data_IF_114908803006
#
_entry.id   IF_114908803006
#
_cell.length_a   1.000
_cell.length_b   1.000
_cell.length_c   1.000
_cell.angle_alpha   90.00
_cell.angle_beta   90.00
_cell.angle_gamma   90.00
#
_symmetry.space_group_name_H-M   'P 1'
#
loop_
_entity.id
_entity.type
_entity.pdbx_description
1 polymer ?
#
# COMPACT_ATOMS: atom_id res chain seq x y z
N UNK A 1 3.11 -2.23 25.61
CA UNK A 1 3.21 -2.19 24.49
C UNK A 1 3.45 -1.84 23.29
N UNK A 2 4.43 -2.29 22.10
CA UNK A 2 5.21 -1.44 21.39
C UNK A 2 4.04 -0.76 20.45
N UNK A 3 4.69 0.98 19.74
CA UNK A 3 4.08 2.00 19.49
C UNK A 3 3.39 1.03 18.00
N UNK A 4 4.22 0.74 17.34
CA UNK A 4 3.77 0.11 15.84
C UNK A 4 2.82 -1.21 16.33
N UNK A 5 2.76 -1.91 16.81
CA UNK A 5 1.74 -3.28 17.21
C UNK A 5 0.73 -2.44 17.69
N UNK A 6 0.47 -1.94 18.50
CA UNK A 6 -1.08 -1.22 18.51
C UNK A 6 -1.75 -0.37 17.79
N UNK A 7 -1.14 0.87 16.97
CA UNK A 7 -1.05 1.18 15.80
C UNK A 7 -1.39 0.35 14.66
N UNK A 8 -1.01 -1.01 14.30
CA UNK A 8 -1.33 -2.15 13.90
C UNK A 8 -2.61 -2.64 13.79
N UNK A 9 -2.59 -3.08 15.24
CA UNK A 9 -4.19 -3.27 15.80
C UNK A 9 -5.34 -2.43 15.70
N UNK A 10 -5.03 -0.94 15.35
CA UNK A 10 -6.51 -0.20 15.31
C UNK A 10 -6.44 -0.18 13.28
N UNK A 11 -5.42 0.03 13.03
CA UNK A 11 -5.68 0.39 11.59
C UNK A 11 -6.18 -1.28 10.61
N UNK A 12 -5.86 -2.26 11.10
CA UNK A 12 -6.33 -3.95 10.94
C UNK A 12 -7.65 -3.86 11.02
N UNK A 13 -8.11 -3.16 12.10
CA UNK A 13 -9.41 -3.29 12.84
C UNK A 13 -10.32 -2.46 11.62
N UNK A 14 -10.11 -1.38 11.58
CA UNK A 14 -10.59 -0.64 10.62
C UNK A 14 -10.53 -0.90 9.00
N UNK A 15 -9.26 -1.80 9.31
CA UNK A 15 -9.40 -2.37 7.44
C UNK A 15 -10.85 -3.60 7.46
N UNK A 16 -10.67 -4.21 8.41
CA UNK A 16 -11.93 -5.65 8.67
C UNK A 16 -13.16 -4.78 8.58
N UNK A 17 -13.44 -3.70 9.27
CA UNK A 17 -14.80 -3.25 9.30
C UNK A 17 -14.79 -2.42 7.70
N UNK A 18 -13.45 -2.11 7.59
CA UNK A 18 -14.08 -1.19 5.47
C UNK A 18 -14.48 -2.68 5.23
N UNK A 19 -13.51 -3.72 4.99
CA UNK A 19 -13.62 -4.81 4.37
C UNK A 19 -15.32 -5.21 4.49
N UNK A 20 -15.60 -5.58 5.49
CA UNK A 20 -17.09 -5.89 5.93
C UNK A 20 -18.23 -4.87 5.36
N UNK A 21 -18.44 -3.72 5.44
CA UNK A 21 -18.79 -2.57 4.64
C UNK A 21 -18.66 -2.40 3.16
N UNK A 22 -17.48 -2.66 2.33
CA UNK A 22 -17.71 -3.06 1.05
C UNK A 22 -18.01 -4.40 0.09
N UNK A 23 -18.34 -5.33 1.51
CA UNK A 23 -18.91 -6.98 0.69
C UNK A 23 -20.18 -7.42 0.13
N UNK A 24 -20.30 -7.58 -0.82
CA UNK A 24 -21.92 -7.59 -1.05
C UNK A 24 -22.53 -8.79 -0.05
N UNK A 25 -21.81 -9.23 0.56
CA UNK A 25 -22.68 -10.63 1.69
C UNK A 25 -23.02 -9.83 2.70
N UNK A 26 -22.71 -9.03 2.90
CA UNK A 26 -23.49 -8.15 4.40
C UNK A 26 -24.09 -7.24 4.27
N UNK A 27 -24.58 -6.45 2.75
CA UNK A 27 -25.44 -5.73 2.93
C UNK A 27 -25.60 -4.11 3.23
N UNK A 28 -24.34 -4.13 4.39
CA UNK A 28 -24.49 -2.92 5.69
C UNK A 28 -24.45 -1.92 4.67
N UNK A 29 -24.19 -1.59 4.17
CA UNK A 29 -23.75 -0.01 3.69
C UNK A 29 -23.80 0.82 2.23
N UNK A 30 -25.58 0.44 2.10
CA UNK A 30 -25.78 1.26 0.79
C UNK A 30 -25.28 2.82 0.77
N UNK A 31 -24.95 3.10 1.94
CA UNK A 31 -25.01 4.69 1.99
C UNK A 31 -23.55 4.99 1.28
N UNK A 32 -23.00 4.52 1.96
CA UNK A 32 -21.03 4.26 1.88
C UNK A 32 -20.84 3.69 0.80
N UNK A 33 -21.27 3.01 0.30
CA UNK A 33 -21.03 1.88 -1.28
C UNK A 33 -21.16 3.02 -1.91
N UNK A 34 -22.96 3.84 -2.26
CA UNK A 34 -22.93 4.54 -2.68
C UNK A 34 -22.49 6.10 -3.17
N UNK A 35 -21.88 6.34 -2.11
CA UNK A 35 -21.10 7.17 -2.17
C UNK A 35 -19.49 6.96 -2.78
N UNK A 36 -19.03 5.87 -2.45
CA UNK A 36 -18.12 5.63 -3.18
C UNK A 36 -18.30 5.14 -4.41
N UNK A 37 -18.97 4.40 -5.39
CA UNK A 37 -19.74 4.95 -6.97
C UNK A 37 -19.92 6.08 -7.37
N UNK A 38 -20.35 7.36 -6.61
CA UNK A 38 -20.77 8.20 -7.08
C UNK A 38 -19.07 9.58 -7.44
N UNK A 39 -18.52 9.14 -5.98
CA UNK A 39 -16.51 9.25 -6.00
C UNK A 39 -16.02 9.10 -7.41
N UNK A 40 -16.53 7.55 -7.87
CA UNK A 40 -15.45 6.66 -8.90
C UNK A 40 -15.96 7.58 -10.18
N UNK A 41 -17.40 7.66 -10.61
CA UNK A 41 -18.25 7.82 -11.26
C UNK A 41 -17.79 9.82 -11.67
N UNK A 42 -17.61 10.41 -11.15
CA UNK A 42 -17.14 11.88 -10.89
C UNK A 42 -15.36 11.98 -11.04
N UNK A 43 -15.00 10.97 -10.76
CA UNK A 43 -13.28 10.55 -11.78
C UNK A 43 -13.37 10.42 -13.04
N UNK A 44 -13.84 9.00 -13.14
CA UNK A 44 -14.40 8.84 -14.79
C UNK A 44 -14.58 9.79 -15.70
N UNK A 45 -15.58 10.47 -15.29
CA UNK A 45 -16.30 11.24 -16.25
C UNK A 45 -16.07 12.80 -16.22
N UNK A 46 -14.80 13.35 -15.73
CA UNK A 46 -14.22 14.09 -15.69
C UNK A 46 -13.45 14.20 -17.30
N UNK A 47 -13.32 15.07 -17.83
CA UNK A 47 -12.50 15.32 -18.91
C UNK A 47 -10.81 15.55 -18.73
N UNK A 48 -10.17 14.96 -19.69
CA UNK A 48 -8.68 14.83 -19.28
C UNK A 48 -7.53 14.96 -20.27
N UNK A 49 -6.72 15.55 -20.10
CA UNK A 49 -5.93 15.68 -20.94
C UNK A 49 -5.03 14.37 -21.59
N UNK A 50 -4.35 14.27 -22.58
CA UNK A 50 -3.71 13.35 -23.57
C UNK A 50 -2.29 13.33 -22.40
N UNK A 51 -1.90 14.35 -21.54
CA UNK A 51 -0.87 13.85 -20.99
C UNK A 51 -1.10 13.19 -19.49
N UNK A 52 -1.83 14.22 -18.92
CA UNK A 52 -2.40 12.54 -17.98
C UNK A 52 -2.66 11.34 -17.77
N UNK A 53 -3.67 11.35 -19.35
CA UNK A 53 -3.87 9.70 -19.02
C UNK A 53 -2.42 9.09 -19.50
N UNK A 54 -1.39 9.20 -20.09
CA UNK A 54 -0.02 8.89 -20.61
C UNK A 54 0.38 8.63 -18.82
N UNK A 55 0.21 9.81 -18.21
CA UNK A 55 0.86 9.74 -16.46
C UNK A 55 0.20 8.48 -15.88
N UNK A 56 -0.96 8.38 -15.99
CA UNK A 56 -1.58 7.05 -14.96
C UNK A 56 -1.59 6.07 -15.30
N UNK A 57 -1.40 5.82 -17.00
CA UNK A 57 -1.31 4.48 -17.42
C UNK A 57 0.32 4.16 -17.15
N UNK A 58 1.28 5.14 -16.81
CA UNK A 58 2.84 5.06 -16.50
C UNK A 58 2.62 4.15 -14.96
N UNK A 59 2.07 5.50 -14.10
CA UNK A 59 1.88 5.14 -13.37
C UNK A 59 1.46 3.83 -12.33
N UNK A 60 -0.02 3.28 -12.72
CA UNK A 60 -0.38 2.05 -13.70
C UNK A 60 0.44 0.77 -13.47
N UNK A 61 1.14 0.95 -14.60
CA UNK A 61 1.68 -0.10 -15.35
C UNK A 61 3.21 -0.32 -14.38
N UNK A 62 3.75 0.74 -14.20
CA UNK A 62 5.00 0.43 -13.53
C UNK A 62 5.38 0.90 -11.97
N UNK A 63 4.49 1.71 -11.53
CA UNK A 63 4.66 2.04 -10.24
C UNK A 63 4.99 1.39 -9.18
N UNK A 64 4.09 0.32 -9.00
CA UNK A 64 3.76 -1.02 -8.38
C UNK A 64 5.23 -1.38 -8.13
N UNK A 65 5.37 -2.77 -9.24
CA UNK A 65 6.62 -3.59 -8.84
C UNK A 65 8.15 -2.77 -9.65
N UNK A 66 7.85 -2.31 -10.79
CA UNK A 66 9.23 -1.67 -10.90
C UNK A 66 10.07 -0.23 -9.89
N UNK A 67 9.53 0.31 -9.43
CA UNK A 67 9.85 1.27 -8.65
C UNK A 67 10.02 0.47 -6.97
N UNK A 68 9.30 0.12 -6.72
CA UNK A 68 9.42 -0.75 -5.04
C UNK A 68 10.73 -1.91 -5.39
N UNK A 69 10.76 -2.50 -6.45
CA UNK A 69 11.87 -3.28 -6.85
C UNK A 69 13.57 -2.82 -6.47
N UNK A 70 13.16 -1.59 -7.58
CA UNK A 70 14.25 -0.44 -7.67
C UNK A 70 14.35 -0.15 -6.12
N UNK A 71 13.28 0.37 -5.29
CA UNK A 71 13.53 1.35 -4.47
C UNK A 71 14.14 0.53 -3.18
N UNK A 72 14.07 -1.27 -2.93
CA UNK A 72 14.52 -1.92 -1.99
C UNK A 72 15.83 -2.26 -2.58
N UNK A 73 16.47 -2.56 -3.97
CA UNK A 73 17.67 -2.34 -4.23
C UNK A 73 18.41 -1.15 -3.77
N UNK A 74 18.58 0.13 -3.99
CA UNK A 74 19.21 0.91 -3.86
C UNK A 74 19.21 1.18 -2.04
N UNK A 75 18.40 0.89 -0.95
CA UNK A 75 18.24 1.12 0.25
C UNK A 75 19.11 0.03 0.13
N UNK A 76 19.21 -1.62 -0.41
CA UNK A 76 20.09 -2.74 0.04
C UNK A 76 21.22 -2.30 0.02
N UNK A 77 21.64 -1.84 -1.16
CA UNK A 77 22.92 -1.49 -1.55
C UNK A 77 23.49 -0.51 -0.61
N UNK A 78 23.14 0.68 -1.27
CA UNK A 78 23.65 1.93 -0.55
C UNK A 78 23.13 2.91 0.49
N UNK A 79 22.20 2.21 1.43
CA UNK A 79 21.44 2.66 2.38
C UNK A 79 22.53 2.42 3.77
N UNK A 80 23.35 1.73 3.69
CA UNK A 80 24.02 0.92 5.02
C UNK A 80 23.53 0.02 5.47
N UNK A 81 23.50 -0.03 6.95
CA UNK A 81 22.31 -0.70 7.78
C UNK A 81 21.18 -0.55 7.88
N UNK A 82 21.51 0.90 7.49
CA UNK A 82 19.64 1.01 8.28
C UNK A 82 18.79 0.95 6.83
N UNK A 83 19.49 1.15 5.82
CA UNK A 83 19.25 0.55 4.70
C UNK A 83 18.39 -0.73 4.20
N UNK A 84 19.99 -1.92 4.49
CA UNK A 84 19.20 -2.91 4.13
C UNK A 84 17.77 -3.36 5.79
N UNK A 85 17.93 -3.07 6.65
CA UNK A 85 16.81 -2.82 7.26
C UNK A 85 15.74 -2.67 6.94
N UNK A 86 15.91 -1.01 6.05
CA UNK A 86 14.34 -1.09 5.54
C UNK A 86 14.27 -1.84 4.54
N UNK A 87 14.89 -2.20 3.41
CA UNK A 87 14.73 -3.17 1.93
C UNK A 87 14.15 -4.59 2.46
N UNK A 88 14.53 -5.14 3.81
CA UNK A 88 14.40 -6.45 4.20
C UNK A 88 13.00 -6.21 4.63
N UNK A 89 12.46 -5.17 5.41
CA UNK A 89 11.46 -4.72 6.14
C UNK A 89 10.52 -4.45 5.01
N UNK A 90 10.57 -3.94 4.22
CA UNK A 90 9.80 -3.58 3.01
C UNK A 90 9.15 -4.90 2.02
N UNK A 91 10.83 -5.79 1.70
CA UNK A 91 10.53 -7.00 0.90
C UNK A 91 9.86 -7.85 1.97
N UNK A 92 9.82 -7.92 3.09
CA UNK A 92 8.86 -9.46 4.02
C UNK A 92 7.33 -8.72 3.94
N UNK A 93 7.19 -7.28 4.45
CA UNK A 93 5.63 -6.65 3.80
C UNK A 93 5.63 -7.07 2.77
N UNK A 94 6.08 -6.80 1.64
CA UNK A 94 5.19 -7.27 0.72
C UNK A 94 4.90 -8.82 0.20
N UNK A 95 6.02 -9.53 0.43
CA UNK A 95 5.63 -11.08 0.38
C UNK A 95 4.62 -10.93 0.97
N UNK A 96 4.22 -11.21 2.26
CA UNK A 96 3.28 -11.66 3.14
C UNK A 96 2.07 -11.07 2.32
N UNK A 97 1.99 -9.58 1.92
CA UNK A 97 0.54 -9.25 1.07
C UNK A 97 0.35 -9.70 0.06
N UNK A 98 1.39 -10.17 -1.05
CA UNK A 98 1.16 -11.15 -2.30
C UNK A 98 0.14 -12.20 -2.12
N UNK A 99 1.14 -12.73 -0.90
CA UNK A 99 0.06 -13.75 -0.74
C UNK A 99 -1.43 -13.78 -0.01
N UNK A 100 -1.61 -12.42 0.85
CA UNK A 100 -2.89 -12.34 1.49
C UNK A 100 -3.45 -11.76 0.86
N UNK A 101 -3.47 -10.09 0.39
CA UNK A 101 -4.41 -9.98 -1.03
C UNK A 101 -5.28 -10.68 -1.46
N UNK A 102 -4.55 -11.62 -2.67
CA UNK A 102 -5.56 -12.90 -3.14
C UNK A 102 -6.60 -13.64 -2.26
N UNK A 103 -5.90 -14.15 -1.11
CA UNK A 103 -7.24 -14.49 0.01
C UNK A 103 -8.40 -13.52 0.12
N UNK A 104 -8.13 -12.32 0.74
CA UNK A 104 -8.68 -11.25 1.16
C UNK A 104 -9.72 -10.66 -0.14
N UNK A 105 -9.24 -10.63 -1.35
CA UNK A 105 -10.07 -10.87 -2.73
C UNK A 105 -11.47 -11.86 -2.55
N UNK A 106 -11.08 -13.03 -2.21
CA UNK A 106 -11.91 -13.92 -2.89
C UNK A 106 -13.03 -14.02 -0.97
N UNK A 107 -12.28 -13.39 -0.24
CA UNK A 107 -13.32 -13.26 0.79
C UNK A 107 -14.28 -12.09 1.06
N UNK A 108 -13.97 -11.16 0.47
CA UNK A 108 -14.70 -10.28 0.26
C UNK A 108 -15.93 -9.86 -0.72
N UNK A 109 -15.15 -10.60 -2.06
CA UNK A 109 -15.76 -10.79 -3.05
C UNK A 109 -16.64 -9.62 -3.93
N UNK A 110 -15.61 -8.51 -3.98
CA UNK A 110 -16.12 -7.06 -3.85
C UNK A 110 -15.83 -7.06 -5.62
N UNK A 111 -17.26 -6.62 -6.22
CA UNK A 111 -17.03 -6.87 -7.83
C UNK A 111 -16.29 -5.13 -8.49
N UNK A 112 -15.22 -5.13 -9.73
CA UNK A 112 -14.85 -3.92 -10.25
C UNK A 112 -16.07 -3.14 -10.38
N UNK A 113 -15.73 -2.10 -10.95
CA UNK A 113 -15.83 -1.21 -11.39
C UNK A 113 -16.36 -1.53 -13.13
N UNK A 114 -17.79 -1.62 -13.57
CA UNK A 114 -18.01 -1.43 -15.21
C UNK A 114 -17.44 -0.54 -16.03
N UNK A 115 -16.86 -0.40 -16.52
CA UNK A 115 -16.18 0.63 -16.93
C UNK A 115 -15.66 0.27 -18.99
N UNK A 116 -16.71 0.61 -19.73
CA UNK A 116 -15.90 0.11 -21.34
C UNK A 116 -14.83 0.39 -21.69
N UNK A 117 -14.50 1.51 -21.87
CA UNK A 117 -12.77 2.53 -21.63
C UNK A 117 -12.15 1.87 -21.09
N UNK A 118 -12.37 1.40 -19.93
CA UNK A 118 -11.02 0.58 -19.50
C UNK A 118 -10.54 -0.78 -20.47
N UNK A 119 -11.47 -1.61 -21.27
CA UNK A 119 -10.69 -2.61 -22.02
C UNK A 119 -10.29 -1.67 -23.46
N UNK A 120 -9.79 -0.46 -23.32
CA UNK A 120 -9.03 -0.23 -24.35
C UNK A 120 -7.70 0.19 -23.36
N UNK A 121 -7.40 0.15 -22.28
CA UNK A 121 -5.59 0.72 -21.38
C UNK A 121 -5.26 -0.74 -20.48
N UNK A 122 -5.83 -1.82 -20.18
CA UNK A 122 -5.93 -2.29 -19.27
C UNK A 122 -6.83 -3.61 -20.13
N UNK A 123 -5.99 -4.80 -20.30
CA UNK A 123 -6.70 -6.11 -20.21
C UNK A 123 -7.38 -6.35 -18.52
N UNK A 124 -9.40 -6.80 -18.89
CA UNK A 124 -9.81 -6.84 -17.83
C UNK A 124 -9.38 -7.81 -16.50
N UNK A 125 -8.94 -7.35 -15.46
CA UNK A 125 -8.58 -8.07 -14.51
C UNK A 125 -10.06 -8.61 -13.83
N UNK A 126 -9.70 -10.27 -13.97
CA UNK A 126 -10.75 -11.70 -13.66
C UNK A 126 -11.12 -11.29 -12.12
N UNK A 127 -10.10 -10.66 -10.91
CA UNK A 127 -9.89 -10.76 -9.49
C UNK A 127 -11.16 -9.84 -8.95
N UNK A 128 -11.43 -9.97 -8.00
CA UNK A 128 -12.09 -9.07 -7.43
C UNK A 128 -11.50 -7.72 -6.65
N UNK A 129 -12.25 -6.88 -6.61
CA UNK A 129 -11.83 -5.08 -6.43
C UNK A 129 -10.99 -4.90 -4.86
N UNK A 130 -11.57 -5.55 -4.14
CA UNK A 130 -11.03 -4.99 -2.64
C UNK A 130 -10.16 -6.64 -2.10
N UNK A 131 -9.07 -5.60 -1.18
CA UNK A 131 -8.51 -4.15 -1.64
C UNK A 131 -7.95 -4.32 -2.63
N UNK A 132 -7.14 -3.22 -2.99
CA UNK A 132 -6.69 -2.78 -4.14
C UNK A 132 -4.65 -3.24 -4.36
N UNK A 133 -4.55 -4.09 -5.06
CA UNK A 133 -3.30 -4.47 -5.00
C UNK A 133 -2.15 -3.15 -4.96
N UNK A 134 -1.66 -2.69 -5.77
CA UNK A 134 -1.03 -1.50 -5.95
C UNK A 134 -1.25 -0.84 -4.87
N UNK A 135 -2.24 -0.13 -4.61
CA UNK A 135 -2.12 0.86 -3.51
C UNK A 135 -1.85 0.08 -1.63
N UNK A 136 -2.57 -1.41 -2.11
CA UNK A 136 -1.68 -2.34 -0.96
C UNK A 136 0.15 -2.00 -0.60
N UNK A 137 0.68 -2.31 -1.89
CA UNK A 137 2.41 -2.42 -2.03
C UNK A 137 3.13 -0.98 -1.58
N UNK A 138 2.71 -0.01 -2.59
CA UNK A 138 2.93 1.30 -2.17
C UNK A 138 2.96 1.58 -1.09
N UNK A 139 1.65 1.61 -0.14
CA UNK A 139 1.49 1.90 1.38
C UNK A 139 2.34 1.37 2.31
N UNK A 140 2.46 0.30 1.75
CA UNK A 140 3.45 -0.81 2.60
C UNK A 140 4.74 0.01 2.66
N UNK A 141 5.47 -0.03 1.68
CA UNK A 141 6.60 0.43 1.06
C UNK A 141 7.12 1.77 1.86
N UNK A 142 5.77 2.80 1.12
CA UNK A 142 5.86 4.13 2.00
C UNK A 142 5.88 4.01 3.39
N UNK A 143 5.09 3.41 4.37
CA UNK A 143 4.94 3.44 5.91
C UNK A 143 6.16 2.48 6.45
N UNK A 144 7.03 1.77 6.33
CA UNK A 144 8.56 1.57 6.33
C UNK A 144 9.36 2.72 6.53
N UNK A 145 9.59 3.26 5.21
CA UNK A 145 10.42 4.56 4.39
C UNK A 145 10.00 6.07 5.76
N UNK A 146 8.57 5.80 5.95
CA UNK A 146 8.15 6.99 6.78
C UNK A 146 8.43 6.70 7.90
N UNK A 147 8.07 5.40 8.28
CA UNK A 147 8.60 5.53 10.31
C UNK A 147 9.84 5.35 10.75
N UNK A 148 10.90 4.50 9.56
CA UNK A 148 12.92 4.49 9.72
C UNK A 148 13.38 5.42 9.12
N UNK A 149 13.24 6.14 7.82
CA UNK A 149 14.33 6.88 6.99
C UNK A 149 13.78 8.24 7.46
N UNK A 150 14.16 8.73 8.51
CA UNK A 150 14.32 10.01 9.23
C UNK A 150 15.70 10.86 9.49
N UNK A 151 15.68 12.01 9.86
CA UNK A 151 16.91 12.69 10.30
C UNK A 151 17.58 13.58 9.95
N UNK A 152 17.61 13.59 8.52
CA UNK A 152 18.00 14.75 7.62
C UNK A 152 17.42 14.69 6.62
N UNK A 153 17.72 16.26 5.74
CA UNK A 153 17.20 16.94 4.78
C UNK A 153 16.65 15.56 3.49
N UNK A 154 17.97 15.37 3.14
CA UNK A 154 18.19 14.17 1.94
C UNK A 154 17.45 12.93 2.02
N UNK A 155 17.44 12.62 3.85
CA UNK A 155 16.14 11.20 3.70
C UNK A 155 14.55 12.05 3.29
N UNK A 156 14.19 13.12 4.38
CA UNK A 156 13.01 13.75 4.07
C UNK A 156 12.63 14.25 2.56
N UNK A 157 13.89 14.73 2.07
CA UNK A 157 13.35 14.83 0.04
C UNK A 157 13.01 13.46 -0.14
N UNK A 158 13.76 12.04 0.21
CA UNK A 158 13.75 10.92 -0.86
C UNK A 158 12.00 10.65 0.00
N UNK A 159 11.58 10.76 1.25
CA UNK A 159 10.27 10.00 1.56
C UNK A 159 9.60 11.16 1.22
N UNK A 160 9.61 12.39 0.80
CA UNK A 160 8.36 13.19 -0.38
C UNK A 160 8.22 12.77 -1.46
N UNK A 161 9.42 12.37 -2.38
CA UNK A 161 9.55 11.99 -3.69
C UNK A 161 8.48 10.78 -3.75
N UNK A 162 9.18 9.52 -2.60
CA UNK A 162 8.56 8.39 -2.91
C UNK A 162 6.75 8.43 -2.19
N UNK A 163 6.76 9.65 -1.37
CA UNK A 163 5.00 9.69 -0.90
C UNK A 163 4.06 10.19 -2.01
N UNK A 164 5.11 11.08 -3.09
CA UNK A 164 4.29 11.82 -4.51
C UNK A 164 3.82 10.44 -5.52
N UNK A 165 5.09 9.22 -5.41
CA UNK A 165 5.12 8.30 -6.35
C UNK A 165 3.89 7.45 -5.78
N UNK A 166 4.05 7.22 -4.58
CA UNK A 166 2.92 6.65 -3.58
C UNK A 166 1.24 6.46 -3.83
N UNK A 167 1.33 8.19 -3.93
CA UNK A 167 -0.44 8.93 -4.05
C UNK A 167 -0.71 8.77 -5.69
N UNK A 168 0.40 9.14 -6.49
CA UNK A 168 0.48 9.10 -7.83
C UNK A 168 -0.16 7.28 -8.32
N UNK A 169 0.48 6.36 -7.82
CA UNK A 169 -0.29 5.24 -7.88
C UNK A 169 -1.79 4.92 -7.21
N UNK A 170 -1.66 5.13 -6.00
CA UNK A 170 -3.05 5.12 -5.76
C UNK A 170 -4.30 5.63 -6.55
N UNK A 171 -3.53 7.08 -7.01
CA UNK A 171 -4.90 8.10 -7.95
C UNK A 171 -5.23 7.24 -9.04
N UNK A 172 -4.00 6.52 -9.78
CA UNK A 172 -4.23 6.27 -10.98
C UNK A 172 -5.03 5.11 -10.54
N UNK A 173 -5.36 4.18 -10.09
CA UNK A 173 -6.41 3.18 -10.04
C UNK A 173 -7.63 3.44 -10.26
N UNK A 174 -7.92 4.26 -9.98
CA UNK A 174 -9.30 5.12 -9.61
C UNK A 174 -9.51 5.35 -11.08
N UNK A 175 -8.46 6.15 -11.08
CA UNK A 175 -8.09 7.33 -12.83
C UNK A 175 -8.63 6.14 -13.92
N UNK A 176 -7.63 5.26 -14.07
CA UNK A 176 -8.05 3.75 -15.23
C UNK A 176 -9.14 3.41 -15.08
N UNK A 177 -10.10 3.73 -13.73
CA UNK A 177 -11.66 2.91 -13.63
C UNK A 177 -10.95 1.28 -13.04
N UNK A 178 -9.92 0.98 -12.70
CA UNK A 178 -9.72 -0.55 -12.29
C UNK A 178 -10.40 -0.71 -10.90
N UNK A 179 -10.51 0.39 -9.51
CA UNK A 179 -10.51 0.39 -8.72
C UNK A 179 -11.56 1.36 -7.84
N UNK A 180 -12.54 1.13 -6.71
CA UNK A 180 -13.18 2.46 -6.30
C UNK A 180 -12.30 2.55 -5.38
N UNK A 181 -12.53 4.04 -4.81
CA UNK A 181 -12.30 4.72 -4.10
C UNK A 181 -11.47 3.52 -2.78
N UNK A 182 -12.56 3.35 -2.29
CA UNK A 182 -12.95 2.44 -0.80
C UNK A 182 -11.63 1.38 -1.09
N UNK A 183 -11.68 0.35 -2.18
CA UNK A 183 -10.42 -0.31 -2.52
C UNK A 183 -9.09 0.16 -2.27
N UNK A 184 -8.77 1.45 -2.50
CA UNK A 184 -7.33 2.28 -2.72
C UNK A 184 -7.76 2.42 -1.18
N UNK A 185 -8.46 2.72 -0.68
CA UNK A 185 -7.96 3.13 0.86
C UNK A 185 -7.95 1.66 1.93
N UNK A 186 -8.93 0.77 1.55
CA UNK A 186 -8.56 -0.37 1.81
C UNK A 186 -7.34 -0.60 1.89
N UNK A 187 -6.77 -1.15 0.33
CA UNK A 187 -5.07 -1.51 0.09
C UNK A 187 -4.02 -0.30 1.22
N UNK A 188 -4.27 0.74 1.51
CA UNK A 188 -3.55 1.79 1.91
C UNK A 188 -3.85 0.96 3.65
N UNK A 189 -4.46 0.70 3.91
CA UNK A 189 -4.74 0.94 5.41
C UNK A 189 -4.28 -1.00 5.95
N UNK A 190 -4.51 -1.91 4.85
CA UNK A 190 -3.57 -3.11 5.11
C UNK A 190 -2.27 -3.53 4.70
N UNK A 191 -1.72 -2.11 3.73
CA UNK A 191 -0.22 -2.33 3.67
C UNK A 191 0.45 -1.77 4.79
N UNK A 192 -0.02 -0.22 5.50
CA UNK A 192 0.43 0.06 6.35
C UNK A 192 0.33 -0.81 7.87
N UNK A 193 -0.95 -1.18 7.82
CA UNK A 193 -1.21 -2.13 9.31
C UNK A 193 0.21 -3.55 9.41
N UNK A 194 0.38 -4.14 8.55
CA UNK A 194 0.95 -4.86 7.58
C UNK A 194 2.46 -4.80 7.82
N UNK A 195 3.20 -4.02 7.40
CA UNK A 195 4.66 -2.72 7.37
C UNK A 195 4.97 -2.80 9.26
N UNK A 196 3.88 -2.13 10.03
CA UNK A 196 3.82 -1.63 11.40
C UNK A 196 3.84 -2.87 12.37
N UNK A 197 3.30 -4.22 11.93
CA UNK A 197 3.80 -5.41 12.60
C UNK A 197 5.03 -5.73 12.35
N UNK A 198 5.81 -5.53 11.16
CA UNK A 198 7.18 -6.17 10.73
C UNK A 198 8.15 -5.17 11.27
N UNK A 199 7.78 -3.53 11.28
CA UNK A 199 8.55 -2.61 12.20
C UNK A 199 8.47 -2.80 13.48
N UNK A 200 7.84 -3.14 13.95
CA UNK A 200 7.18 -3.49 15.64
C UNK A 200 8.30 -4.78 16.07
N UNK A 201 8.29 -5.74 15.48
CA UNK A 201 8.91 -6.96 15.20
C UNK A 201 10.83 -6.63 15.20
N UNK A 202 11.51 -6.11 14.30
CA UNK A 202 12.37 -5.84 14.11
C UNK A 202 13.01 -4.73 15.20
N UNK A 203 12.07 -3.59 15.78
CA UNK A 203 12.22 -3.02 17.05
C UNK A 203 12.77 -4.13 18.21
N UNK A 204 11.82 -4.48 18.78
CA UNK A 204 11.75 -5.91 19.69
C UNK A 204 12.61 -7.05 19.79
N UNK A 205 13.21 -7.68 18.10
CA UNK A 205 14.28 -8.42 18.14
C UNK A 205 15.81 -7.32 18.40
N UNK A 206 15.67 -6.24 17.58
CA UNK A 206 17.24 -5.22 17.88
C UNK A 206 17.32 -5.25 20.05
N UNK A 207 16.01 -4.69 20.52
CA UNK A 207 16.39 -4.44 21.66
C UNK A 207 16.67 -5.49 22.47
N UNK A 208 16.21 -6.66 21.97
CA UNK A 208 16.11 -8.00 23.37
C UNK A 208 17.38 -8.51 22.90
N UNK A 209 18.01 -9.03 21.52
CA UNK A 209 19.46 -9.97 21.34
C UNK A 209 20.52 -8.96 21.01
N UNK A 210 20.22 -7.10 19.92
CA UNK A 210 21.80 -6.85 20.13
C UNK A 210 22.19 -6.14 20.92
N UNK A 211 21.27 -5.25 22.14
CA UNK A 211 22.05 -4.31 22.79
C UNK A 211 22.68 -5.08 23.77
N UNK A 212 21.89 -6.47 24.27
CA UNK A 212 22.50 -6.78 25.63
C UNK A 212 23.97 -7.65 24.61
N UNK A 213 24.07 -8.18 23.41
CA UNK A 213 24.94 -8.65 23.08
C UNK A 213 26.65 -7.16 22.69
N UNK A 214 26.43 -6.40 22.43
CA UNK A 214 26.94 -5.42 22.15
C UNK A 214 27.45 -4.99 23.78
N UNK A 215 26.92 -4.71 25.01
CA UNK A 215 27.22 -4.71 26.24
C UNK A 215 28.40 -5.97 26.17
N UNK A 216 27.95 -6.68 25.61
CA UNK A 216 29.26 -8.25 26.05
C UNK A 216 30.04 -8.21 25.91
N UNK A 217 30.33 -7.58 24.15
CA UNK A 217 31.51 -7.34 23.55
C UNK A 217 32.19 -6.35 23.94
N UNK A 218 31.92 -5.36 24.59
CA UNK A 218 32.25 -3.55 25.10
C UNK A 218 32.92 -4.20 26.64
N UNK A 219 32.68 -5.33 27.08
CA UNK A 219 33.41 -5.30 28.31
C UNK A 219 34.61 -6.59 28.33
#
# INVERSE_FOLDING_TARGET
>A
MNFFFLASIIILSIFVLLALSVSPRFNWSNSLVAKDHSLFLTVINSHYSLILNELMIWMTLYGREVVWIIVIFMFFIFGGWLGKKIAVTIGLSILVLTFLVPVIKNLVERPRPLVPQIDFLLAADKEYAFPSGHATIVAAGLAVVLALYRGSARRTFISVILSIEAALVCISRVYVGAHYPLDVLGGILLGIGISFIFIGSFKSIESRLMVPIKKKLLR
#
